data_IF_013056050015
#
_entry.id   IF_013056050015
#
_cell.length_a   1.000
_cell.length_b   1.000
_cell.length_c   1.000
_cell.angle_alpha   90.00
_cell.angle_beta   90.00
_cell.angle_gamma   90.00
#
_symmetry.space_group_name_H-M   'P 1'
#
loop_
_entity.id
_entity.type
_entity.pdbx_description
1 polymer ?
#
# COMPACT_ATOMS: atom_id res chain seq x y z
N UNK A 1 7.74 23.20 22.57
CA UNK A 1 7.55 22.72 21.48
C UNK A 1 6.62 23.40 20.82
N UNK A 2 6.92 24.32 19.45
CA UNK A 2 6.38 25.59 19.36
C UNK A 2 5.90 25.12 17.92
N UNK A 3 5.49 23.58 18.24
CA UNK A 3 4.49 23.24 16.80
C UNK A 3 3.22 22.10 17.15
N UNK A 4 2.21 22.64 16.10
CA UNK A 4 1.06 21.75 16.69
C UNK A 4 0.84 20.59 15.58
N UNK A 5 -0.26 19.59 15.52
CA UNK A 5 -0.69 18.91 14.81
C UNK A 5 -1.60 19.63 13.24
N UNK A 6 -0.32 19.43 12.09
CA UNK A 6 -0.61 20.05 10.82
C UNK A 6 0.04 21.14 10.55
N UNK A 7 1.08 21.31 11.05
CA UNK A 7 2.19 22.46 11.43
C UNK A 7 3.55 22.24 9.88
N UNK A 8 3.81 20.95 10.16
CA UNK A 8 4.42 20.29 8.74
C UNK A 8 4.00 19.67 7.97
N UNK A 9 3.99 19.75 5.92
CA UNK A 9 3.50 19.21 5.05
C UNK A 9 3.39 17.61 5.34
N UNK A 10 2.17 17.24 4.88
CA UNK A 10 2.33 15.80 4.75
C UNK A 10 1.33 15.18 3.47
N UNK A 11 1.71 13.98 3.17
CA UNK A 11 1.55 13.67 2.14
C UNK A 11 0.05 13.18 1.90
N UNK A 12 -0.72 13.77 1.34
CA UNK A 12 -2.35 13.72 0.70
C UNK A 12 -2.45 12.41 -0.29
N UNK A 13 -1.60 11.91 -0.42
CA UNK A 13 -2.04 10.59 -1.51
C UNK A 13 -3.13 9.38 -1.55
N UNK A 14 -3.22 8.98 -0.64
CA UNK A 14 -4.24 8.78 0.29
C UNK A 14 -5.28 9.26 0.25
N UNK A 15 -5.66 10.11 0.70
CA UNK A 15 -6.90 11.37 0.43
C UNK A 15 -7.16 11.61 -0.81
N UNK A 16 -5.77 12.23 -1.79
CA UNK A 16 -6.54 12.76 -3.03
C UNK A 16 -6.97 11.35 -3.97
N UNK A 17 -6.62 10.19 -3.62
CA UNK A 17 -6.99 8.82 -4.72
C UNK A 17 -8.29 8.44 -3.68
N UNK A 18 -8.83 8.73 -2.94
CA UNK A 18 -9.99 8.83 -2.23
C UNK A 18 -11.34 9.58 -2.76
N UNK A 19 -10.89 10.73 -2.92
CA UNK A 19 -11.65 11.93 -3.48
C UNK A 19 -11.83 11.32 -5.03
N UNK A 20 -10.60 11.24 -5.72
CA UNK A 20 -10.97 10.78 -7.08
C UNK A 20 -11.80 9.31 -7.24
N UNK A 21 -11.70 8.13 -6.23
CA UNK A 21 -12.29 7.42 -6.54
C UNK A 21 -14.02 7.12 -5.87
N UNK A 22 -14.30 8.63 -5.55
CA UNK A 22 -15.40 8.73 -4.72
C UNK A 22 -16.76 7.42 -4.99
N UNK A 23 -16.87 8.31 -6.46
CA UNK A 23 -18.00 7.36 -7.04
C UNK A 23 -18.06 5.89 -7.68
N UNK A 24 -16.94 5.31 -7.54
CA UNK A 24 -16.07 3.88 -7.63
C UNK A 24 -15.63 3.31 -6.45
N UNK A 25 -16.69 2.35 -6.14
CA UNK A 25 -16.19 1.74 -5.04
C UNK A 25 -14.93 0.34 -5.37
N UNK A 26 -15.25 -0.34 -6.85
CA UNK A 26 -13.77 -0.90 -6.94
C UNK A 26 -12.68 -0.33 -7.45
N UNK A 27 -12.83 0.40 -7.97
CA UNK A 27 -11.72 1.64 -8.08
C UNK A 27 -11.11 1.72 -6.38
N UNK A 28 -12.04 1.98 -5.26
CA UNK A 28 -11.52 2.65 -4.60
C UNK A 28 -10.63 1.39 -3.52
N UNK A 29 -11.27 0.68 -3.97
CA UNK A 29 -10.56 -1.02 -3.30
C UNK A 29 -9.52 -1.14 -4.15
N UNK A 30 -9.49 -1.13 -5.56
CA UNK A 30 -8.02 -1.44 -6.21
C UNK A 30 -7.01 -0.44 -5.85
N UNK A 31 -7.66 1.07 -5.46
CA UNK A 31 -6.20 1.36 -5.58
C UNK A 31 -5.61 2.54 -4.08
N UNK A 32 -6.86 2.37 -3.29
CA UNK A 32 -6.33 2.72 -2.11
C UNK A 32 -5.93 1.46 -0.96
N UNK A 33 -6.33 0.77 -0.39
CA UNK A 33 -6.27 -0.13 0.40
C UNK A 33 -5.06 -1.37 -0.23
N UNK A 34 -5.21 -1.75 -2.04
CA UNK A 34 -4.66 -2.52 -2.33
C UNK A 34 -3.54 -2.09 -3.35
N UNK A 35 -3.15 -1.07 -3.51
CA UNK A 35 -2.18 -0.34 -3.84
C UNK A 35 -1.16 0.99 -3.40
N UNK A 36 -2.28 1.77 -2.57
CA UNK A 36 -1.34 2.95 -2.14
C UNK A 36 -1.03 1.77 -0.60
N UNK A 37 -1.57 1.88 0.21
CA UNK A 37 -1.03 1.12 1.65
C UNK A 37 -0.22 0.03 1.36
N UNK A 38 -0.36 -0.78 0.60
CA UNK A 38 1.14 -1.80 0.34
C UNK A 38 2.40 -0.96 -0.16
N UNK A 39 2.25 0.21 -0.27
CA UNK A 39 3.82 0.90 -0.20
C UNK A 39 4.28 0.59 1.15
N UNK A 40 3.25 0.76 2.51
CA UNK A 40 3.46 0.73 3.54
C UNK A 40 4.50 -0.73 4.22
N UNK A 41 4.02 -1.98 2.90
CA UNK A 41 5.15 -3.26 2.92
C UNK A 41 6.45 -3.15 2.31
N UNK A 42 6.92 -1.71 1.16
CA UNK A 42 7.91 -2.05 0.82
C UNK A 42 8.72 -1.08 1.60
N UNK A 43 8.59 -0.34 2.12
CA UNK A 43 8.68 1.00 2.47
C UNK A 43 9.61 0.89 4.28
N UNK A 44 8.50 0.01 4.82
CA UNK A 44 9.11 -0.46 6.18
C UNK A 44 10.18 -0.83 6.48
N UNK A 45 10.69 -1.83 5.64
CA UNK A 45 12.04 -2.46 5.52
C UNK A 45 13.15 -1.76 5.89
N UNK A 46 12.90 -0.69 4.75
CA UNK A 46 14.12 0.62 4.55
C UNK A 46 14.23 1.06 5.66
N UNK A 47 13.23 2.20 6.27
CA UNK A 47 13.02 2.84 7.28
C UNK A 47 13.55 1.80 8.85
N UNK A 48 13.11 0.52 8.85
CA UNK A 48 13.83 -0.20 9.95
C UNK A 48 15.33 -0.36 9.81
N UNK A 49 15.78 -0.88 8.55
CA UNK A 49 17.28 -1.19 8.61
C UNK A 49 17.54 0.58 8.55
N UNK A 50 17.51 1.54 8.76
CA UNK A 50 17.96 3.04 8.52
C UNK A 50 17.70 3.51 10.39
N UNK A 51 17.21 2.74 11.12
CA UNK A 51 16.67 2.81 12.19
C UNK A 51 18.08 2.23 12.63
N UNK A 52 18.18 0.79 12.38
CA UNK A 52 19.16 -0.14 13.48
C UNK A 52 20.53 0.09 13.10
N UNK A 53 20.78 1.07 11.86
CA UNK A 53 22.46 1.89 11.90
C UNK A 53 22.11 2.92 12.70
N UNK A 54 21.08 3.47 13.37
CA UNK A 54 21.41 4.53 14.39
C UNK A 54 21.80 4.04 15.57
N UNK A 55 21.32 3.19 15.87
CA UNK A 55 21.46 2.20 16.99
C UNK A 55 20.82 2.93 18.49
N UNK A 56 20.40 4.03 18.53
CA UNK A 56 20.21 4.21 20.11
C UNK A 56 18.94 3.89 20.35
N UNK A 57 18.50 3.59 22.04
CA UNK A 57 17.52 2.88 22.66
C UNK A 57 16.24 3.40 21.92
N UNK A 58 15.73 4.56 21.77
CA UNK A 58 14.39 4.90 20.88
C UNK A 58 14.56 4.20 19.47
N UNK A 59 15.79 4.37 18.71
CA UNK A 59 15.58 4.03 17.20
C UNK A 59 15.17 2.21 17.29
N UNK A 60 15.76 1.88 18.43
CA UNK A 60 15.71 0.23 18.01
C UNK A 60 13.97 -0.27 18.76
N UNK A 61 13.59 0.68 20.10
CA UNK A 61 12.55 0.67 20.10
C UNK A 61 11.37 0.94 18.93
N UNK A 62 11.66 1.76 18.12
CA UNK A 62 10.77 2.27 16.88
C UNK A 62 10.75 1.25 15.86
N UNK A 63 11.58 0.52 15.61
CA UNK A 63 11.99 -0.94 14.99
C UNK A 63 10.82 -1.79 15.41
N UNK A 64 10.97 -2.11 16.43
CA UNK A 64 9.97 -3.03 17.06
C UNK A 64 8.49 -2.80 17.14
N UNK A 65 8.12 -1.32 17.15
CA UNK A 65 6.72 -0.79 16.48
C UNK A 65 6.81 -1.15 14.80
N UNK A 66 7.78 -0.94 14.49
CA UNK A 66 7.64 -0.76 12.90
C UNK A 66 7.63 -2.80 12.26
N UNK A 67 7.60 -3.27 13.15
CA UNK A 67 7.49 -4.86 13.17
C UNK A 67 6.17 -4.87 13.25
N UNK A 68 5.20 -4.37 14.45
CA UNK A 68 3.71 -4.34 14.18
C UNK A 68 3.00 -3.80 13.57
N UNK A 69 3.17 -2.73 12.93
CA UNK A 69 2.71 -2.08 12.10
C UNK A 69 3.01 -2.77 10.94
N UNK A 70 4.07 -3.36 10.61
CA UNK A 70 4.04 -4.17 9.27
C UNK A 70 3.25 -5.40 8.82
N UNK A 71 3.43 -5.55 10.24
CA UNK A 71 2.38 -7.37 10.10
C UNK A 71 0.95 -6.62 10.35
N UNK A 72 0.44 -5.63 10.36
CA UNK A 72 -1.07 -4.94 10.44
C UNK A 72 -1.10 -4.76 9.09
N UNK A 73 -0.47 -4.18 8.56
CA UNK A 73 -0.25 -3.53 7.20
C UNK A 73 -0.46 -4.52 5.86
N UNK A 74 -0.01 -5.76 6.20
CA UNK A 74 -0.04 -7.10 5.54
C UNK A 74 -1.79 -7.48 5.60
N UNK A 75 -2.53 -7.36 6.61
CA UNK A 75 -3.87 -7.42 6.95
C UNK A 75 -4.42 -6.35 5.84
N UNK A 76 -4.06 -5.65 6.16
CA UNK A 76 -4.94 -4.36 5.57
C UNK A 76 -5.12 -3.93 4.39
N UNK A 77 -3.76 -4.59 3.31
CA UNK A 77 -3.54 -5.00 1.87
C UNK A 77 -4.15 -6.06 1.71
N UNK A 78 -4.66 -7.42 2.28
CA UNK A 78 -5.34 -8.31 2.09
C UNK A 78 -6.83 -8.37 2.21
N UNK A 79 -7.24 -7.21 3.04
CA UNK A 79 -9.01 -6.96 3.20
C UNK A 79 -8.72 -6.31 1.57
N UNK A 80 -7.55 -5.41 1.22
CA UNK A 80 -8.43 -4.43 -0.37
C UNK A 80 -8.04 -5.70 -1.82
N UNK A 81 -7.47 -6.64 -0.83
CA UNK A 81 -7.44 -7.50 -2.42
C UNK A 81 -8.35 -8.28 -2.48
N UNK A 82 -8.81 -8.94 -1.17
CA UNK A 82 -10.20 -9.34 -0.81
C UNK A 82 -11.44 -8.88 -1.34
N UNK A 83 -11.78 -7.67 -1.38
CA UNK A 83 -13.03 -6.75 -1.90
C UNK A 83 -12.63 -6.59 -3.00
N UNK A 84 -11.64 -6.06 -3.63
CA UNK A 84 -11.50 -5.63 -4.70
C UNK A 84 -11.86 -7.06 -5.92
N UNK A 85 -11.21 -7.95 -5.90
CA UNK A 85 -11.78 -9.04 -5.89
C UNK A 85 -13.23 -9.59 -5.86
N UNK A 86 -13.39 -9.47 -5.16
CA UNK A 86 -15.27 -9.95 -4.63
C UNK A 86 -15.72 -8.82 -5.71
N UNK A 87 -15.41 -7.61 -5.80
CA UNK A 87 -15.80 -6.37 -6.50
C UNK A 87 -16.24 -6.98 -8.10
N UNK A 88 -14.79 -7.12 -8.53
CA UNK A 88 -14.38 -7.86 -9.78
C UNK A 88 -15.68 -9.04 -10.14
N UNK A 89 -15.62 -10.36 -9.36
CA UNK A 89 -16.34 -10.80 -9.73
C UNK A 89 -17.97 -10.76 -9.34
N UNK A 90 -18.34 -9.81 -8.99
CA UNK A 90 -19.79 -9.40 -8.55
C UNK A 90 -19.80 -8.33 -10.09
N UNK A 91 -19.49 -7.54 -10.52
CA UNK A 91 -19.34 -6.99 -11.43
C UNK A 91 -18.89 -7.60 -13.27
N UNK A 92 -18.76 -8.73 -12.76
CA UNK A 92 -18.03 -9.40 -13.51
C UNK A 92 -16.86 -8.87 -15.07
N UNK A 93 -15.82 -8.02 -14.04
CA UNK A 93 -14.76 -7.99 -14.51
C UNK A 93 -13.60 -8.82 -14.01
N UNK A 94 -12.69 -9.23 -14.85
CA UNK A 94 -11.55 -9.91 -14.93
C UNK A 94 -10.65 -8.93 -13.90
N UNK A 95 -10.52 -9.28 -12.50
CA UNK A 95 -9.64 -8.42 -11.63
C UNK A 95 -7.92 -8.08 -12.35
N UNK A 96 -7.43 -8.78 -13.03
CA UNK A 96 -5.87 -8.54 -13.48
C UNK A 96 -6.21 -7.22 -14.76
N UNK A 97 -6.59 -7.56 -15.70
CA UNK A 97 -6.86 -6.42 -16.90
C UNK A 97 -8.03 -4.88 -16.42
N UNK A 98 -8.70 -5.15 -15.77
CA UNK A 98 -9.25 -4.26 -15.02
C UNK A 98 -8.42 -3.65 -14.14
N UNK A 99 -7.90 -3.84 -13.00
CA UNK A 99 -6.84 -3.27 -12.61
C UNK A 99 -5.80 -2.38 -13.21
N UNK A 100 -4.86 -3.04 -14.25
CA UNK A 100 -4.83 -2.00 -15.43
C UNK A 100 -4.86 -0.71 -15.38
N UNK A 101 -6.53 -0.80 -15.97
CA UNK A 101 -7.14 -0.09 -16.62
C UNK A 101 -7.65 1.04 -15.52
N UNK A 102 -7.74 0.55 -14.50
CA UNK A 102 -7.99 1.71 -13.56
C UNK A 102 -6.71 2.35 -13.13
N UNK A 103 -5.76 1.55 -12.83
CA UNK A 103 -4.37 1.93 -12.32
C UNK A 103 -3.73 3.16 -13.92
N UNK A 104 -4.38 3.09 -15.15
CA UNK A 104 -4.70 4.15 -15.85
C UNK A 104 -5.09 5.39 -16.33
N UNK A 105 -6.13 4.87 -16.05
CA UNK A 105 -7.98 5.79 -15.28
C UNK A 105 -7.21 6.80 -14.73
N UNK A 106 -7.16 6.44 -13.21
CA UNK A 106 -6.93 7.18 -12.25
C UNK A 106 -5.80 7.78 -11.89
N UNK A 107 -4.68 7.81 -12.74
CA UNK A 107 -3.16 7.81 -12.73
C UNK A 107 -2.35 7.17 -11.26
N UNK A 108 -2.76 6.12 -11.05
CA UNK A 108 -2.04 5.54 -9.92
C UNK A 108 -0.89 5.52 -10.15
N UNK A 109 0.16 6.03 -9.25
CA UNK A 109 1.30 6.06 -8.82
C UNK A 109 2.17 4.51 -8.88
N UNK A 110 3.10 4.41 -9.92
CA UNK A 110 3.88 2.92 -9.69
C UNK A 110 4.68 2.93 -8.52
N UNK A 111 4.91 1.64 -8.02
CA UNK A 111 5.13 1.16 -6.83
C UNK A 111 6.66 1.75 -7.00
N UNK A 112 7.63 2.15 -5.91
CA UNK A 112 8.96 2.25 -6.82
C UNK A 112 9.63 0.57 -5.71
N UNK A 113 10.91 0.42 -6.49
CA UNK A 113 11.51 -1.22 -6.23
C UNK A 113 12.74 -0.64 -4.93
N UNK A 114 12.97 -1.66 -3.77
CA UNK A 114 12.13 -2.58 -3.99
C UNK A 114 11.23 -3.07 -3.33
N UNK A 115 10.41 -3.87 -4.30
CA UNK A 115 9.22 -4.66 -3.57
C UNK A 115 9.57 -5.96 -2.41
N UNK A 116 8.67 -5.70 -1.57
CA UNK A 116 8.60 -6.60 -0.24
C UNK A 116 7.37 -8.13 -0.87
N UNK A 117 8.39 -8.44 -1.79
CA UNK A 117 7.63 -9.39 -2.56
C UNK A 117 6.69 -10.45 -2.03
N UNK A 118 7.45 -10.81 -0.26
CA UNK A 118 7.11 -11.77 0.65
C UNK A 118 5.78 -11.21 1.29
N UNK A 119 6.07 -9.90 1.58
CA UNK A 119 4.44 -9.48 1.87
C UNK A 119 3.70 -9.78 1.30
N UNK A 120 3.67 -8.97 -0.17
CA UNK A 120 2.73 -8.97 -0.96
C UNK A 120 2.04 -10.14 -1.33
N UNK A 121 2.64 -11.29 -1.49
CA UNK A 121 2.57 -12.38 -1.41
C UNK A 121 1.28 -12.76 -0.30
N UNK A 122 2.17 -12.86 0.75
CA UNK A 122 1.48 -13.00 1.88
C UNK A 122 -0.37 -11.47 1.77
N UNK A 123 -0.20 -10.42 1.72
CA UNK A 123 -1.16 -9.91 1.31
C UNK A 123 -2.02 -10.30 0.23
N UNK A 124 -2.17 -11.58 -0.51
CA UNK A 124 -2.18 -12.39 -1.68
C UNK A 124 -2.34 -11.61 -2.75
N UNK A 125 -1.34 -10.50 -3.13
CA UNK A 125 -0.92 -10.73 -4.59
C UNK A 125 -0.56 -12.24 -5.17
N UNK A 126 -0.69 -12.69 -6.60
CA UNK A 126 -0.61 -13.51 -7.51
C UNK A 126 1.25 -13.07 -8.11
N UNK A 127 2.11 -14.16 -8.66
CA UNK A 127 3.06 -13.67 -9.12
C UNK A 127 2.87 -13.24 -10.86
N UNK A 128 2.17 -13.17 -11.34
CA UNK A 128 1.96 -11.87 -12.68
C UNK A 128 1.39 -11.06 -12.02
N UNK A 129 1.16 -10.59 -11.01
CA UNK A 129 0.79 -9.10 -10.60
C UNK A 129 2.04 -8.69 -10.10
N UNK A 130 2.87 -9.27 -8.87
CA UNK A 130 3.88 -8.73 -9.00
C UNK A 130 5.30 -8.87 -9.58
N UNK A 131 4.73 -9.30 -11.09
CA UNK A 131 5.83 -9.48 -12.09
C UNK A 131 5.40 -7.70 -12.62
N UNK A 132 4.17 -7.89 -13.73
CA UNK A 132 3.35 -6.94 -13.45
C UNK A 132 3.99 -5.07 -12.83
N UNK A 133 4.17 -5.72 -11.70
CA UNK A 133 4.47 -4.23 -10.71
C UNK A 133 5.85 -3.70 -10.73
N UNK A 134 6.70 -5.02 -11.15
CA UNK A 134 8.46 -4.64 -11.15
C UNK A 134 9.01 -4.36 -12.46
N UNK A 135 9.07 -3.24 -12.90
CA UNK A 135 9.32 -2.88 -14.38
C UNK A 135 10.71 -3.54 -14.90
#
# INVERSE_FOLDING_TARGET
MGHDYGDFPAHQGLWTMCEKTAGDIVARMALVPRTLEARGLDATPLIQNKLRQIGTPDALAAVNILDIILREEIGHVAIGNRWYRWLCARDNFDPHPHFIALTARYEAPRPKPPLNTKARLEAGFSEEELLWLTP
#
